data_IF_022153970587
#
_entry.id   IF_022153970587
#
_cell.length_a   1.000
_cell.length_b   1.000
_cell.length_c   1.000
_cell.angle_alpha   90.00
_cell.angle_beta   90.00
_cell.angle_gamma   90.00
#
_symmetry.space_group_name_H-M   'P 1'
#
loop_
_entity.id
_entity.type
_entity.pdbx_description
1 polymer ?
#
# COMPACT_ATOMS: atom_id res chain seq x y z
N UNK A 1 -16.18 -20.45 -9.94
CA UNK A 1 -14.70 -20.45 -9.73
C UNK A 1 -14.43 -20.71 -8.18
N UNK A 2 -14.30 -22.01 -8.12
CA UNK A 2 -13.37 -22.46 -6.72
C UNK A 2 -12.03 -21.88 -6.96
N UNK A 3 -11.58 -20.58 -6.10
CA UNK A 3 -10.41 -20.15 -5.42
C UNK A 3 -9.81 -21.28 -4.79
N UNK A 4 -8.90 -22.13 -5.41
CA UNK A 4 -7.80 -23.03 -4.86
C UNK A 4 -6.47 -22.31 -4.11
N UNK A 5 -5.99 -20.81 -4.54
CA UNK A 5 -4.94 -20.52 -4.26
C UNK A 5 -5.11 -20.42 -2.57
N UNK A 6 -4.12 -21.11 -1.57
CA UNK A 6 -4.25 -20.52 -0.46
C UNK A 6 -3.56 -19.43 -0.24
N UNK A 7 -3.97 -18.34 0.87
CA UNK A 7 -3.53 -16.92 1.41
C UNK A 7 -2.06 -17.78 1.86
N UNK A 8 -0.82 -16.64 1.65
CA UNK A 8 0.47 -16.75 2.01
C UNK A 8 0.67 -16.48 3.37
N UNK A 9 0.70 -16.66 3.92
CA UNK A 9 1.83 -16.15 5.35
C UNK A 9 2.06 -15.01 5.35
N UNK A 10 2.12 -14.10 6.52
CA UNK A 10 3.12 -12.94 6.14
C UNK A 10 4.74 -13.03 6.01
N UNK A 11 5.26 -14.27 6.50
CA UNK A 11 6.71 -14.79 6.17
C UNK A 11 6.76 -14.88 4.72
N UNK A 12 5.90 -15.95 4.21
CA UNK A 12 5.69 -16.07 2.64
C UNK A 12 5.62 -14.77 1.95
N UNK A 13 4.84 -13.92 2.36
CA UNK A 13 5.27 -12.57 1.78
C UNK A 13 6.26 -11.90 1.70
N UNK A 14 7.03 -11.94 2.83
CA UNK A 14 8.06 -11.20 2.64
C UNK A 14 8.99 -11.83 2.11
N UNK A 15 9.15 -13.31 2.49
CA UNK A 15 9.49 -14.41 1.43
C UNK A 15 9.65 -13.70 -0.17
N UNK A 16 8.62 -13.82 -0.57
CA UNK A 16 8.53 -13.78 -2.05
C UNK A 16 8.61 -12.40 -2.70
N UNK A 17 8.26 -11.22 -1.67
CA UNK A 17 9.49 -10.10 -1.99
C UNK A 17 10.42 -9.76 -2.34
N UNK A 18 11.29 -10.44 -0.92
CA UNK A 18 13.05 -11.10 -1.63
C UNK A 18 13.26 -11.22 -2.63
N UNK A 19 12.74 -12.34 -2.97
CA UNK A 19 12.64 -13.34 -4.12
C UNK A 19 12.54 -12.30 -5.39
N UNK A 20 11.82 -11.57 -5.25
CA UNK A 20 11.68 -10.14 -6.29
C UNK A 20 12.30 -9.41 -6.66
N UNK A 21 13.41 -9.19 -5.70
CA UNK A 21 14.46 -8.01 -5.60
C UNK A 21 14.11 -6.87 -4.98
N UNK A 22 12.82 -7.26 -3.93
CA UNK A 22 12.79 -6.34 -2.96
C UNK A 22 13.24 -6.22 -1.80
N UNK A 23 14.19 -4.90 -1.72
CA UNK A 23 15.20 -4.80 -0.20
C UNK A 23 14.44 -4.18 1.06
N UNK A 24 14.29 -5.49 2.11
CA UNK A 24 13.48 -4.85 3.55
C UNK A 24 14.91 -4.80 4.57
N UNK A 25 15.05 -3.79 4.82
CA UNK A 25 15.95 -3.57 5.80
C UNK A 25 15.44 -4.15 7.15
N UNK A 26 14.18 -3.88 7.96
CA UNK A 26 14.11 -4.72 9.05
C UNK A 26 12.96 -5.27 8.61
N UNK A 27 13.21 -6.59 8.77
CA UNK A 27 12.12 -8.36 7.98
C UNK A 27 11.18 -7.99 9.27
N UNK A 28 11.05 -7.83 10.51
CA UNK A 28 10.17 -8.01 11.86
C UNK A 28 9.07 -6.69 11.58
N UNK A 29 9.89 -5.54 11.42
CA UNK A 29 9.08 -4.25 10.95
C UNK A 29 8.12 -4.46 9.82
N UNK A 30 8.86 -4.93 8.48
CA UNK A 30 7.85 -5.10 7.29
C UNK A 30 7.23 -6.51 7.46
N UNK A 31 6.67 -7.42 8.12
CA UNK A 31 5.43 -8.15 9.00
C UNK A 31 5.05 -7.62 9.81
N UNK A 32 4.95 -6.83 10.65
CA UNK A 32 3.73 -6.22 11.65
C UNK A 32 3.20 -5.10 10.56
N UNK A 33 4.02 -4.26 9.66
CA UNK A 33 3.55 -3.74 8.59
C UNK A 33 2.05 -4.57 7.77
N UNK A 34 2.50 -5.77 7.35
CA UNK A 34 1.88 -6.33 6.40
C UNK A 34 0.82 -7.03 6.88
N UNK A 35 1.34 -7.15 8.41
CA UNK A 35 -0.22 -7.62 8.96
C UNK A 35 -1.37 -6.39 9.50
N UNK A 36 -1.38 -5.17 9.46
CA UNK A 36 -1.49 -4.51 10.10
C UNK A 36 -2.69 -3.54 8.76
N UNK A 37 -1.81 -3.46 7.70
CA UNK A 37 -1.80 -2.98 6.18
C UNK A 37 -2.40 -3.50 5.08
N UNK A 38 -2.14 -5.02 5.44
CA UNK A 38 -2.57 -6.30 4.45
C UNK A 38 -1.36 -6.37 3.06
N UNK A 39 -0.68 -7.31 2.40
CA UNK A 39 0.05 -6.95 1.33
C UNK A 39 -1.06 -6.46 -0.08
N UNK A 40 -2.10 -6.74 -0.04
CA UNK A 40 -3.19 -6.23 -1.12
C UNK A 40 -2.88 -4.69 -1.26
N UNK A 41 -2.78 -4.28 -0.21
CA UNK A 41 -3.13 -3.10 0.15
C UNK A 41 -1.76 -1.65 -0.70
N UNK A 42 -1.15 -2.90 -0.14
CA UNK A 42 0.61 -2.07 -0.11
C UNK A 42 0.69 -2.99 -1.88
N UNK A 43 0.48 -3.78 -2.32
CA UNK A 43 0.95 -4.35 -3.53
C UNK A 43 0.25 -3.08 -4.94
N UNK A 44 -0.56 -1.72 -4.67
CA UNK A 44 -0.79 -1.03 -5.70
C UNK A 44 0.67 -0.22 -5.46
N UNK A 45 1.44 -0.04 -4.64
CA UNK A 45 2.80 1.22 -4.35
C UNK A 45 3.26 0.20 -4.74
N UNK A 46 4.14 -1.06 -4.19
CA UNK A 46 4.66 -2.11 -5.14
C UNK A 46 5.06 -1.44 -6.66
N UNK A 47 3.79 -1.32 -7.51
CA UNK A 47 3.77 -1.20 -8.81
C UNK A 47 4.75 -0.40 -9.32
N UNK A 48 4.86 1.00 -8.94
CA UNK A 48 5.98 1.57 -9.57
C UNK A 48 7.23 1.79 -9.18
N UNK A 49 7.92 0.93 -7.96
CA UNK A 49 9.05 0.48 -7.95
C UNK A 49 9.73 -1.13 -8.60
N UNK A 50 8.55 -1.67 -9.59
CA UNK A 50 8.57 -2.81 -10.86
C UNK A 50 9.64 -2.47 -11.83
N UNK A 51 10.35 -3.45 -12.23
CA UNK A 51 11.31 -2.95 -13.69
C UNK A 51 9.94 -3.90 -14.34
N UNK A 52 9.59 -5.41 -14.06
CA UNK A 52 8.76 -5.86 -15.46
C UNK A 52 7.26 -6.28 -14.09
N UNK A 53 6.67 -5.20 -14.92
CA UNK A 53 4.93 -5.69 -14.03
C UNK A 53 4.14 -7.03 -14.40
N UNK A 54 4.97 -7.89 -15.09
CA UNK A 54 4.36 -8.95 -15.69
C UNK A 54 4.63 -10.24 -14.82
N UNK A 55 6.15 -10.51 -14.13
CA UNK A 55 7.07 -11.04 -13.39
C UNK A 55 7.04 -10.02 -11.78
N UNK A 56 6.66 -9.03 -11.73
CA UNK A 56 6.67 -8.53 -10.76
C UNK A 56 7.96 -7.98 -9.85
N UNK A 57 9.19 -8.29 -11.14
CA UNK A 57 10.50 -8.05 -10.47
C UNK A 57 10.73 -6.49 -10.48
N UNK A 58 11.66 -6.49 -9.29
CA UNK A 58 11.91 -4.85 -9.03
C UNK A 58 13.20 -4.21 -9.55
N UNK A 59 12.86 -2.88 -9.54
CA UNK A 59 14.14 -2.26 -10.00
C UNK A 59 15.18 -2.14 -8.48
N UNK A 60 16.97 -2.33 -8.94
CA UNK A 60 17.76 -2.15 -8.42
C UNK A 60 17.30 -0.76 -7.34
N UNK A 61 17.70 -1.19 -6.13
CA UNK A 61 17.44 -0.40 -5.13
C UNK A 61 16.05 -0.07 -4.29
N UNK A 62 15.07 -1.16 -5.03
CA UNK A 62 13.76 -0.70 -4.70
C UNK A 62 13.51 -1.16 -2.87
N UNK A 63 12.86 -0.69 -2.65
CA UNK A 63 12.96 -0.47 -1.10
C UNK A 63 11.63 -1.22 -0.77
N UNK A 64 11.41 -1.75 0.63
CA UNK A 64 9.88 -2.19 1.36
C UNK A 64 9.54 -0.84 2.10
N UNK A 65 10.36 -0.10 2.47
CA UNK A 65 9.92 1.32 3.31
C UNK A 65 9.97 2.33 1.93
N UNK A 66 10.28 2.23 0.83
CA UNK A 66 9.97 3.30 -0.04
C UNK A 66 8.33 2.77 -0.39
N UNK A 67 7.93 1.75 -0.25
CA UNK A 67 6.75 1.20 -0.94
C UNK A 67 5.51 2.12 -0.05
N UNK A 68 6.41 1.59 1.56
CA UNK A 68 5.35 2.73 2.69
C UNK A 68 5.61 3.83 2.57
N UNK A 69 7.18 4.33 2.33
CA UNK A 69 6.31 6.03 2.62
C UNK A 69 5.53 6.20 1.73
N UNK A 70 5.15 5.88 0.17
CA UNK A 70 4.17 6.08 -0.99
C UNK A 70 3.14 6.02 -0.10
N UNK A 71 2.41 4.95 0.61
CA UNK A 71 1.46 4.42 0.97
C UNK A 71 0.97 5.57 2.17
N UNK A 72 2.22 6.22 3.37
CA UNK A 72 1.50 6.84 4.01
C UNK A 72 2.00 8.35 3.38
N UNK A 73 2.31 8.20 2.25
CA UNK A 73 1.73 9.73 1.51
C UNK A 73 0.65 10.26 1.35
N UNK A 74 -0.07 9.00 0.31
CA UNK A 74 -1.11 8.65 -0.20
C UNK A 74 -2.62 8.63 0.86
N UNK A 75 -2.15 8.23 2.24
CA UNK A 75 -2.95 7.81 3.06
C UNK A 75 -3.08 9.56 3.56
N UNK A 76 -2.45 10.16 3.91
CA UNK A 76 -2.38 11.46 4.64
C UNK A 76 -3.27 12.41 3.60
N UNK A 77 -2.90 12.40 2.74
CA UNK A 77 -3.06 13.13 1.29
C UNK A 77 -4.97 12.50 0.89
N UNK A 78 -4.98 11.79 1.17
CA UNK A 78 -6.57 10.91 1.13
C UNK A 78 -7.43 11.60 2.47
N UNK A 79 -6.72 11.74 3.90
CA UNK A 79 -7.75 12.30 4.80
C UNK A 79 -7.78 13.85 5.15
N UNK A 80 -6.52 14.77 4.29
CA UNK A 80 -6.87 15.49 4.02
C UNK A 80 -8.20 15.60 2.77
N UNK A 81 -8.02 15.14 1.90
CA UNK A 81 -8.97 15.57 1.00
C UNK A 81 -10.72 14.98 1.52
N UNK A 82 -10.90 13.92 2.72
CA UNK A 82 -12.10 13.94 3.13
C UNK A 82 -12.37 14.97 4.14
N UNK A 83 -11.15 15.64 4.94
CA UNK A 83 -11.47 16.44 5.55
C UNK A 83 -12.41 17.99 4.84
N UNK A 84 -11.69 18.37 3.38
CA UNK A 84 -11.87 18.97 2.52
C UNK A 84 -13.69 18.86 2.30
N UNK A 85 -13.64 17.46 1.52
CA UNK A 85 -14.89 17.06 1.23
C UNK A 85 -16.17 17.30 2.23
N UNK A 86 -15.90 17.38 4.03
CA UNK A 86 -17.08 17.36 4.70
C UNK A 86 -17.43 18.64 4.87
N UNK A 87 -15.93 19.77 5.24
CA UNK A 87 -15.74 20.91 4.85
C UNK A 87 -16.84 21.55 3.89
N UNK A 88 -16.49 21.43 2.62
CA UNK A 88 -17.52 22.28 1.64
C UNK A 88 -19.20 21.04 1.66
N UNK A 89 -19.22 20.40 2.09
CA UNK A 89 -20.81 19.55 2.67
C UNK A 89 -21.45 20.60 3.29
N UNK A 90 -21.05 20.57 4.34
CA UNK A 90 -21.13 21.19 5.49
C UNK A 90 -21.10 22.68 5.27
N UNK A 91 -20.52 23.61 4.66
CA UNK A 91 -21.04 24.66 3.45
C UNK A 91 -22.12 24.91 2.88
N UNK A 92 -21.87 23.91 1.85
CA UNK A 92 -23.26 24.15 0.65
C UNK A 92 -24.55 23.58 1.82
N UNK A 93 -24.73 22.58 2.61
CA UNK A 93 -25.58 22.37 3.44
C UNK A 93 -26.45 23.88 4.43
N UNK A 94 -25.13 24.56 4.81
CA UNK A 94 -25.90 25.87 5.63
C UNK A 94 -26.53 26.67 4.92
N UNK A 95 -25.45 26.88 3.54
CA UNK A 95 -25.77 27.92 2.37
C UNK A 95 -27.83 27.61 1.65
N UNK A 96 -27.40 26.24 1.79
CA UNK A 96 -28.79 25.92 1.62
C UNK A 96 -30.17 26.24 2.07
N UNK A 97 -30.29 26.40 3.04
CA UNK A 97 -31.05 26.66 4.28
C UNK A 97 -31.50 28.02 4.52
N UNK A 98 -30.98 28.93 4.32
CA UNK A 98 -30.49 30.47 4.09
C UNK A 98 -31.97 30.39 2.68
#
# INVERSE_FOLDING_TARGET
MKYSKQPLTIEQQTSLLKDRGLSIGDEAAAQKILDTISYFRLANYFRPMEMDKQSHQFKPGATFENAVQLYDFDASLRELLILFKILFFNIREWYAKL
#
